data_IF_025936018137
#
_entry.id   IF_025936018137
#
_cell.length_a   1.000
_cell.length_b   1.000
_cell.length_c   1.000
_cell.angle_alpha   90.00
_cell.angle_beta   90.00
_cell.angle_gamma   90.00
#
_symmetry.space_group_name_H-M   'P 1'
#
loop_
_entity.id
_entity.type
_entity.pdbx_description
1 polymer ?
#
# COMPACT_ATOMS: atom_id res chain seq x y z
N UNK A 1 1.52 0.94 50.09
CA UNK A 1 2.18 -0.01 48.95
C UNK A 1 0.88 0.48 47.42
N UNK A 2 -0.06 0.52 46.96
CA UNK A 2 -0.25 0.98 46.05
C UNK A 2 -0.46 1.62 45.52
N UNK A 3 -0.30 2.86 45.69
CA UNK A 3 0.30 3.69 45.21
C UNK A 3 1.36 3.66 44.25
N UNK A 4 2.50 2.89 45.06
CA UNK A 4 3.76 2.64 44.86
C UNK A 4 3.98 1.85 43.54
N UNK A 5 2.73 0.52 43.48
CA UNK A 5 2.41 -0.48 42.43
C UNK A 5 2.28 0.45 41.71
N UNK A 6 0.84 1.34 41.77
CA UNK A 6 0.49 2.09 40.38
C UNK A 6 1.45 3.27 39.49
N UNK A 7 2.32 3.67 40.32
CA UNK A 7 3.62 4.32 40.19
C UNK A 7 4.68 3.58 39.04
N UNK A 8 4.81 2.68 39.28
CA UNK A 8 5.82 1.43 38.43
C UNK A 8 5.24 1.10 37.49
N UNK A 9 3.66 0.64 37.57
CA UNK A 9 2.77 0.03 36.70
C UNK A 9 2.46 1.28 35.62
N UNK A 10 2.97 2.79 35.91
CA UNK A 10 2.81 3.68 34.45
C UNK A 10 4.02 3.91 34.62
N UNK A 11 5.16 3.91 35.15
CA UNK A 11 6.37 3.68 34.06
C UNK A 11 6.85 2.61 33.76
N UNK A 12 6.67 1.59 34.10
CA UNK A 12 6.76 0.29 33.03
C UNK A 12 5.76 1.02 31.51
N UNK A 13 4.48 1.18 31.48
CA UNK A 13 3.89 1.63 30.25
C UNK A 13 4.34 2.50 29.55
N UNK A 14 4.94 3.55 29.54
CA UNK A 14 6.17 4.95 29.50
C UNK A 14 6.64 4.31 28.60
N UNK A 15 7.33 2.99 29.28
CA UNK A 15 9.23 2.59 28.17
C UNK A 15 8.49 1.88 27.23
N UNK A 16 7.37 1.20 27.48
CA UNK A 16 6.91 0.24 26.16
C UNK A 16 6.59 1.11 24.73
N UNK A 17 6.57 2.56 25.51
CA UNK A 17 5.86 3.67 24.25
C UNK A 17 7.71 4.40 23.30
N UNK A 18 9.00 3.58 24.15
CA UNK A 18 9.51 4.40 23.55
C UNK A 18 10.58 3.37 22.37
N UNK A 19 9.89 2.40 22.53
CA UNK A 19 10.64 1.08 21.46
C UNK A 19 10.17 1.04 19.95
N UNK A 20 9.30 2.11 19.95
CA UNK A 20 8.89 2.12 18.19
C UNK A 20 9.70 3.42 17.57
N UNK A 21 11.20 3.06 17.62
CA UNK A 21 12.40 3.17 16.23
C UNK A 21 12.55 2.83 15.61
N UNK A 22 11.67 1.93 14.43
CA UNK A 22 12.40 1.46 13.26
C UNK A 22 13.76 2.01 12.31
N UNK A 23 14.90 1.22 13.01
CA UNK A 23 16.04 1.63 11.96
C UNK A 23 15.59 1.20 10.74
N UNK A 24 15.58 1.72 9.59
CA UNK A 24 15.61 1.43 8.16
C UNK A 24 16.84 1.52 7.99
N UNK A 25 17.97 0.82 8.42
CA UNK A 25 19.03 -0.02 7.77
C UNK A 25 18.73 -0.13 6.45
N UNK A 26 19.03 0.35 5.17
CA UNK A 26 19.13 0.25 3.74
C UNK A 26 20.35 -0.76 3.85
N UNK A 27 19.92 -2.00 4.17
CA UNK A 27 21.20 -2.83 3.72
C UNK A 27 21.18 -2.96 2.01
N UNK A 28 22.57 -2.15 1.90
CA UNK A 28 23.24 -2.27 0.19
C UNK A 28 23.94 -3.76 0.22
N UNK A 29 23.52 -4.28 -0.74
CA UNK A 29 24.42 -5.07 -1.78
C UNK A 29 24.77 -6.33 -1.37
N UNK A 30 24.49 -7.64 -1.37
CA UNK A 30 25.39 -8.65 -1.40
C UNK A 30 24.88 -9.33 -2.53
N UNK A 31 25.87 -9.40 -3.55
CA UNK A 31 25.55 -10.14 -4.99
C UNK A 31 25.73 -11.81 -4.58
N UNK A 32 24.51 -12.34 -4.24
CA UNK A 32 24.59 -13.65 -4.61
C UNK A 32 24.63 -14.25 -5.56
N UNK A 33 25.16 -15.39 -6.10
CA UNK A 33 25.68 -15.61 -7.29
C UNK A 33 24.34 -16.16 -8.39
N UNK A 34 24.18 -15.83 -9.77
CA UNK A 34 23.03 -16.31 -10.58
C UNK A 34 23.15 -17.63 -10.51
N UNK A 35 22.72 -18.73 -9.91
CA UNK A 35 22.01 -19.84 -9.86
C UNK A 35 20.91 -19.71 -11.20
N UNK A 36 21.35 -19.63 -12.42
CA UNK A 36 20.34 -19.93 -13.56
C UNK A 36 19.54 -20.65 -13.29
N UNK A 37 18.73 -20.84 -12.50
CA UNK A 37 17.66 -21.29 -12.63
C UNK A 37 17.01 -21.26 -14.08
N UNK A 38 16.80 -22.07 -15.07
CA UNK A 38 15.94 -22.41 -16.68
C UNK A 38 14.53 -21.90 -16.25
N UNK A 39 14.64 -20.58 -16.39
CA UNK A 39 12.97 -19.77 -15.83
C UNK A 39 12.13 -20.32 -17.28
N UNK A 40 11.24 -21.31 -16.59
CA UNK A 40 9.92 -21.86 -17.02
C UNK A 40 9.46 -20.39 -17.77
N UNK A 41 9.45 -20.64 -19.35
CA UNK A 41 8.64 -19.54 -20.18
C UNK A 41 6.84 -19.21 -19.61
N UNK A 42 6.87 -18.87 -18.05
CA UNK A 42 5.48 -17.92 -17.92
C UNK A 42 5.44 -17.34 -19.05
N UNK A 43 4.43 -17.25 -19.80
CA UNK A 43 3.48 -16.68 -20.44
C UNK A 43 3.28 -14.97 -19.77
N UNK A 44 3.23 -14.23 -20.41
CA UNK A 44 3.57 -12.46 -19.87
C UNK A 44 2.68 -11.66 -20.57
N UNK A 45 1.37 -11.31 -20.30
CA UNK A 45 0.22 -10.12 -21.08
C UNK A 45 1.32 -9.01 -21.51
N UNK A 46 0.40 -8.68 -22.51
CA UNK A 46 1.21 -7.01 -22.75
C UNK A 46 0.63 -6.16 -22.18
N UNK A 47 1.27 -5.28 -21.69
CA UNK A 47 0.47 -4.04 -21.14
C UNK A 47 0.11 -2.87 -22.18
N UNK A 48 -0.75 -2.56 -22.28
CA UNK A 48 -1.50 -2.07 -22.93
C UNK A 48 -1.59 -0.26 -22.64
N UNK A 49 -0.93 0.10 -23.24
CA UNK A 49 -0.84 1.74 -22.87
C UNK A 49 -1.92 2.80 -23.14
N UNK A 50 -2.69 2.58 -23.86
CA UNK A 50 -3.46 3.36 -25.18
C UNK A 50 -4.95 3.28 -23.71
N UNK A 51 -4.74 1.93 -23.36
CA UNK A 51 -5.99 1.28 -22.16
C UNK A 51 -5.62 2.18 -20.81
N UNK A 52 -4.14 2.13 -20.68
CA UNK A 52 -3.93 2.67 -19.38
C UNK A 52 -4.27 4.28 -19.59
N UNK A 53 -3.51 4.84 -20.31
CA UNK A 53 -3.85 6.58 -20.72
C UNK A 53 -5.33 6.75 -20.62
N UNK A 54 -6.77 5.66 -21.05
CA UNK A 54 -7.84 5.91 -21.23
C UNK A 54 -8.71 5.74 -19.55
N UNK A 55 -7.95 5.09 -18.63
CA UNK A 55 -8.67 4.85 -17.57
C UNK A 55 -7.59 6.31 -16.59
N UNK A 56 -6.44 6.53 -16.56
CA UNK A 56 -6.29 7.72 -16.07
C UNK A 56 -6.63 9.33 -16.67
N UNK A 57 -7.00 9.35 -17.99
CA UNK A 57 -7.94 10.48 -18.19
C UNK A 57 -9.01 10.14 -17.62
N UNK A 58 -9.60 9.33 -17.55
CA UNK A 58 -11.46 9.07 -17.27
C UNK A 58 -11.06 9.70 -15.55
N UNK A 59 -10.29 9.36 -14.79
CA UNK A 59 -9.44 10.03 -13.64
C UNK A 59 -9.45 11.32 -13.29
N UNK A 60 -9.05 11.79 -14.60
CA UNK A 60 -8.93 13.12 -14.70
C UNK A 60 -9.61 14.06 -14.72
N UNK A 61 -10.85 13.53 -15.69
CA UNK A 61 -12.11 14.14 -16.06
C UNK A 61 -13.17 14.27 -14.61
N UNK A 62 -12.73 13.65 -13.94
CA UNK A 62 -13.81 14.28 -12.38
C UNK A 62 -13.29 15.32 -11.65
N UNK A 63 -12.03 15.92 -11.97
CA UNK A 63 -11.84 16.64 -11.48
C UNK A 63 -10.35 16.70 -10.42
N UNK A 64 -10.25 17.60 -9.26
CA UNK A 64 -9.48 17.08 -8.35
C UNK A 64 -9.95 16.40 -7.11
N UNK A 65 -9.30 15.10 -6.96
CA UNK A 65 -10.23 14.53 -5.55
C UNK A 65 -9.45 14.16 -4.56
N UNK A 66 -10.16 15.82 -4.03
CA UNK A 66 -9.46 16.37 -2.30
C UNK A 66 -10.55 14.90 -1.97
N UNK A 67 -9.76 14.58 -0.75
CA UNK A 67 -10.92 13.89 0.12
C UNK A 67 -12.12 14.93 0.51
N UNK A 68 -13.21 13.68 0.42
CA UNK A 68 -14.60 14.11 1.19
C UNK A 68 -15.33 15.16 0.02
N UNK A 69 -14.62 15.67 -1.33
CA UNK A 69 -15.28 16.51 -2.57
C UNK A 69 -15.89 15.31 -3.38
N UNK A 70 -17.02 15.85 -3.92
CA UNK A 70 -17.67 15.05 -5.12
C UNK A 70 -16.99 14.13 -5.97
N UNK A 71 -16.02 15.13 -6.53
CA UNK A 71 -14.84 14.31 -7.65
C UNK A 71 -14.21 13.16 -6.88
N UNK A 72 -13.74 13.16 -5.67
CA UNK A 72 -13.48 12.24 -4.73
C UNK A 72 -13.88 10.92 -5.05
N UNK A 73 -15.44 10.63 -4.00
CA UNK A 73 -16.99 9.99 -4.42
C UNK A 73 -17.20 9.37 -5.87
N UNK A 74 -16.80 10.42 -6.98
CA UNK A 74 -17.35 9.88 -8.11
C UNK A 74 -16.17 9.14 -8.66
N UNK A 75 -14.72 9.68 -8.28
CA UNK A 75 -13.71 9.02 -8.97
C UNK A 75 -13.90 7.07 -8.30
N UNK A 76 -14.01 7.07 -6.78
CA UNK A 76 -13.50 6.17 -6.25
C UNK A 76 -14.58 5.07 -6.53
N UNK A 77 -16.44 5.97 -6.74
CA UNK A 77 -16.89 4.64 -7.61
C UNK A 77 -16.75 4.29 -8.76
N UNK A 78 -16.32 4.58 -8.91
CA UNK A 78 -15.42 4.52 -10.97
C UNK A 78 -14.41 3.43 -10.71
N UNK A 79 -13.57 3.86 -9.79
CA UNK A 79 -12.17 2.67 -9.80
C UNK A 79 -13.19 1.79 -8.76
N UNK A 80 -13.98 1.26 -7.95
CA UNK A 80 -14.64 0.15 -7.74
C UNK A 80 -15.21 -0.60 -8.68
N UNK A 81 -16.08 0.41 -9.74
CA UNK A 81 -16.81 -0.33 -10.51
C UNK A 81 -16.15 -0.91 -11.54
N UNK A 82 -14.78 -0.43 -12.08
CA UNK A 82 -13.85 -0.87 -13.07
C UNK A 82 -13.36 -1.71 -12.19
N UNK A 83 -12.47 -1.96 -11.18
CA UNK A 83 -12.55 -3.17 -10.65
C UNK A 83 -12.80 -4.34 -10.59
N UNK A 84 -14.41 -4.39 -10.24
CA UNK A 84 -15.31 -5.39 -9.93
C UNK A 84 -16.04 -6.16 -11.48
N UNK A 85 -15.37 -5.23 -12.62
CA UNK A 85 -15.49 -5.55 -13.91
C UNK A 85 -14.45 -6.43 -14.52
N UNK A 86 -13.37 -6.27 -14.04
CA UNK A 86 -12.38 -7.34 -14.41
C UNK A 86 -11.60 -8.33 -13.18
N UNK A 87 -12.59 -8.30 -11.87
CA UNK A 87 -12.00 -9.39 -10.92
C UNK A 87 -13.49 -9.32 -10.17
N UNK A 88 -13.56 -10.90 -9.74
CA UNK A 88 -14.49 -11.36 -8.73
C UNK A 88 -14.26 -10.96 -7.19
N UNK A 89 -13.04 -10.43 -6.92
CA UNK A 89 -13.33 -10.07 -5.57
C UNK A 89 -12.55 -8.52 -5.46
N UNK A 90 -13.40 -7.68 -4.70
CA UNK A 90 -12.69 -6.13 -4.72
C UNK A 90 -13.19 -6.06 -3.65
N UNK A 91 -12.24 -6.41 -2.67
CA UNK A 91 -12.54 -5.81 -1.06
C UNK A 91 -11.46 -4.75 -0.57
#
# INVERSE_FOLDING_TARGET
MKTKLHFTFILFLISVLFFSCGDNKKTSKEKNKSTIQKTEKVFIPDFNADSAYYFVAKQVEFGPRVPGSKANAACAKFLENTLKSFSTDVT
#
